data_IF_295583201064
#
_entry.id   IF_295583201064
#
_cell.length_a   1.000
_cell.length_b   1.000
_cell.length_c   1.000
_cell.angle_alpha   90.00
_cell.angle_beta   90.00
_cell.angle_gamma   90.00
#
_symmetry.space_group_name_H-M   'P 1'
#
loop_
_entity.id
_entity.type
_entity.pdbx_description
1 polymer ?
#
# COMPACT_ATOMS: atom_id res chain seq x y z
N UNK A 1 -27.96 -26.09 15.72
CA UNK A 1 -27.47 -25.46 14.83
C UNK A 1 -26.34 -24.75 14.78
N UNK A 2 -25.66 -25.20 14.02
CA UNK A 2 -24.32 -25.08 13.69
C UNK A 2 -23.61 -23.46 13.84
N UNK A 3 -22.72 -23.10 14.53
CA UNK A 3 -22.25 -21.36 14.80
C UNK A 3 -21.25 -21.93 13.38
N UNK A 4 -21.79 -21.51 11.78
CA UNK A 4 -20.39 -21.28 11.02
C UNK A 4 -19.77 -19.83 11.57
N UNK A 5 -19.08 -20.15 12.18
CA UNK A 5 -17.97 -19.46 12.36
C UNK A 5 -17.43 -18.37 11.19
N UNK A 6 -18.09 -17.24 10.46
CA UNK A 6 -17.12 -16.57 9.80
C UNK A 6 -15.63 -15.91 9.84
N UNK A 7 -15.23 -16.55 8.70
CA UNK A 7 -13.42 -16.79 9.23
C UNK A 7 -13.20 -15.26 8.59
N UNK A 8 -12.48 -14.59 9.72
CA UNK A 8 -11.94 -13.44 9.46
C UNK A 8 -11.02 -13.40 8.28
N UNK A 9 -11.16 -12.45 7.29
CA UNK A 9 -10.48 -12.65 5.96
C UNK A 9 -8.99 -12.29 6.13
N UNK A 10 -8.38 -12.98 5.89
CA UNK A 10 -6.55 -12.26 6.18
C UNK A 10 -6.11 -12.06 4.99
N UNK A 11 -5.88 -10.43 5.47
CA UNK A 11 -5.23 -9.48 4.59
C UNK A 11 -3.45 -10.08 4.35
N UNK A 12 -3.53 -10.05 3.26
CA UNK A 12 -2.31 -10.74 2.83
C UNK A 12 -0.84 -9.19 2.84
N UNK A 13 0.35 -9.71 3.35
CA UNK A 13 1.16 -8.78 3.25
C UNK A 13 1.17 -8.28 2.06
N UNK A 14 1.26 -8.76 0.84
CA UNK A 14 1.21 -7.91 -0.39
C UNK A 14 -0.60 -7.24 -0.58
N UNK A 15 -1.26 -7.52 -0.28
CA UNK A 15 -2.39 -6.47 -0.40
C UNK A 15 -2.24 -5.43 0.40
N UNK A 16 -1.71 -5.70 1.67
CA UNK A 16 -1.65 -4.17 2.64
C UNK A 16 -0.29 -3.87 1.72
N UNK A 17 0.39 -3.75 0.92
CA UNK A 17 1.51 -3.33 0.51
C UNK A 17 0.66 -2.48 -0.44
N UNK A 18 -0.12 -3.11 -1.45
CA UNK A 18 -0.89 -2.27 -2.51
C UNK A 18 -1.56 -1.30 -1.96
N UNK A 19 -2.71 -1.47 -1.01
CA UNK A 19 -3.26 -0.41 -0.07
C UNK A 19 -2.42 0.73 0.50
N UNK A 20 -1.15 0.40 0.86
CA UNK A 20 0.01 1.21 1.41
C UNK A 20 -0.01 1.95 0.59
N UNK A 21 0.70 1.61 -0.95
CA UNK A 21 1.65 2.59 -1.85
C UNK A 21 0.46 2.84 -2.74
N UNK A 22 -0.69 2.57 -3.02
CA UNK A 22 -1.55 3.70 -3.90
C UNK A 22 -2.31 4.66 -3.21
N UNK A 23 -2.34 4.78 -1.95
CA UNK A 23 -2.67 5.24 -0.99
C UNK A 23 -1.94 6.59 -0.66
N UNK A 24 -0.44 6.07 -0.87
CA UNK A 24 0.46 7.03 -0.64
C UNK A 24 1.18 7.35 0.76
N UNK A 25 1.12 6.15 1.44
CA UNK A 25 1.96 6.43 2.23
C UNK A 25 1.32 6.56 3.35
N UNK A 26 0.03 7.65 3.45
CA UNK A 26 -0.61 8.12 4.72
C UNK A 26 -1.94 7.49 5.29
N UNK A 27 -1.66 7.56 6.83
CA UNK A 27 -3.08 7.56 7.55
C UNK A 27 -4.76 8.31 6.90
N UNK A 28 -5.33 7.37 6.47
CA UNK A 28 -6.70 7.92 5.96
C UNK A 28 -7.45 8.84 6.67
N UNK A 29 -7.15 8.91 8.30
CA UNK A 29 -8.07 9.82 9.12
C UNK A 29 -7.24 10.83 9.29
N UNK A 30 -5.82 11.61 9.72
CA UNK A 30 -5.06 12.44 9.74
C UNK A 30 -4.49 12.88 9.13
N UNK A 31 -4.22 12.22 7.92
CA UNK A 31 -3.11 12.57 6.75
C UNK A 31 -1.62 12.27 7.32
N UNK A 32 -1.33 11.85 8.52
CA UNK A 32 0.21 12.06 8.66
C UNK A 32 1.05 10.36 7.89
N UNK A 33 2.07 11.03 7.71
CA UNK A 33 3.05 9.79 7.08
C UNK A 33 3.14 8.52 7.84
N UNK A 34 2.70 7.56 6.73
CA UNK A 34 3.15 6.53 7.89
C UNK A 34 4.32 5.44 7.06
N UNK A 35 4.52 4.58 8.14
CA UNK A 35 5.71 3.77 7.26
C UNK A 35 4.40 2.00 7.19
N UNK A 36 4.67 1.37 6.18
CA UNK A 36 4.95 -0.10 6.07
C UNK A 36 4.81 -1.08 7.30
N UNK A 37 5.07 -0.91 8.13
CA UNK A 37 6.10 -2.21 9.75
C UNK A 37 4.70 -1.39 10.39
N UNK A 38 4.34 -0.01 10.69
CA UNK A 38 3.69 0.65 11.73
C UNK A 38 2.38 0.95 10.73
N UNK A 39 1.83 0.87 9.71
CA UNK A 39 0.73 0.88 9.09
C UNK A 39 -0.25 -0.65 9.14
N UNK A 40 -2.02 -0.35 9.49
CA UNK A 40 -2.97 -1.18 9.26
C UNK A 40 -3.70 -0.97 8.08
N UNK A 41 -4.00 -1.93 7.72
CA UNK A 41 -5.19 -2.02 6.52
C UNK A 41 -6.86 -1.91 7.23
N UNK A 42 -7.45 -0.70 7.13
CA UNK A 42 -8.91 -0.51 8.12
C UNK A 42 -9.42 -0.51 6.78
N UNK A 43 -10.74 -1.52 7.52
CA UNK A 43 -12.20 -1.50 6.65
C UNK A 43 -12.99 -0.38 6.83
N UNK A 44 -13.37 0.70 6.40
CA UNK A 44 -14.06 1.74 6.69
C UNK A 44 -15.18 1.38 7.47
N UNK A 45 -16.09 0.66 6.47
CA UNK A 45 -17.43 -0.68 6.89
C UNK A 45 -16.44 -1.71 7.49
N UNK A 46 -16.92 -1.71 8.81
CA UNK A 46 -15.98 -2.88 9.41
C UNK A 46 -16.87 -4.57 8.93
N UNK A 47 -15.73 -5.62 8.69
CA UNK A 47 -15.76 -6.52 8.31
C UNK A 47 -16.35 -7.92 9.17
N UNK A 48 -16.74 -7.56 10.51
CA UNK A 48 -18.01 -8.18 11.58
C UNK A 48 -18.96 -8.20 10.70
N UNK A 49 -19.53 -6.83 10.03
CA UNK A 49 -20.93 -6.83 9.63
C UNK A 49 -21.61 -8.18 8.64
N UNK A 50 -20.50 -9.02 8.14
CA UNK A 50 -20.76 -9.86 7.23
C UNK A 50 -21.79 -11.35 7.89
N UNK A 51 -21.60 -10.91 9.73
CA UNK A 51 -22.21 -11.85 10.42
C UNK A 51 -23.11 -10.95 10.87
N UNK A 52 -23.55 -10.06 10.34
CA UNK A 52 -24.86 -9.15 11.04
C UNK A 52 -25.33 -8.88 9.59
N UNK A 53 -26.22 -9.92 8.82
CA UNK A 53 -26.48 -9.54 7.28
C UNK A 53 -27.83 -8.62 6.95
N UNK A 54 -28.48 -8.28 8.20
CA UNK A 54 -29.75 -6.96 8.44
C UNK A 54 -29.37 -5.79 8.29
N UNK A 55 -28.09 -5.90 9.59
CA UNK A 55 -27.51 -4.68 9.79
C UNK A 55 -26.61 -4.25 8.66
N UNK A 56 -25.82 -4.87 8.10
CA UNK A 56 -25.07 -4.69 6.37
C UNK A 56 -25.85 -3.81 5.61
N UNK A 57 -27.06 -4.42 5.26
CA UNK A 57 -27.96 -3.87 4.40
C UNK A 57 -28.51 -2.37 4.64
N UNK A 58 -28.40 -2.50 6.26
CA UNK A 58 -29.04 -0.50 6.40
C UNK A 58 -27.63 -0.08 6.06
N UNK A 59 -26.54 -0.42 6.80
CA UNK A 59 -25.32 0.47 6.72
C UNK A 59 -25.45 0.32 5.16
N UNK A 60 -25.23 -0.52 4.01
CA UNK A 60 -24.89 -0.23 2.42
C UNK A 60 -26.24 1.07 1.99
N UNK A 61 -27.21 0.31 2.52
CA UNK A 61 -28.03 1.40 2.16
C UNK A 61 -28.04 3.06 2.78
N UNK A 62 -27.32 2.89 4.16
CA UNK A 62 -27.25 4.07 4.61
C UNK A 62 -26.05 5.26 4.13
N UNK A 63 -24.97 4.04 3.51
CA UNK A 63 -23.96 4.64 3.00
C UNK A 63 -24.02 4.95 1.17
N UNK A 64 -25.42 4.63 0.32
CA UNK A 64 -25.65 4.29 -0.55
C UNK A 64 -25.06 3.31 -1.45
N UNK A 65 -24.69 2.35 -1.04
CA UNK A 65 -23.61 1.34 -1.95
C UNK A 65 -24.60 0.30 -2.37
N UNK A 66 -24.11 -0.84 -3.25
CA UNK A 66 -24.67 -2.10 -3.89
C UNK A 66 -25.17 -3.16 -2.63
N UNK A 67 -26.19 -3.85 -2.80
CA UNK A 67 -26.43 -4.64 -1.99
C UNK A 67 -24.77 -6.29 -2.04
N UNK A 68 -24.57 -5.83 -3.40
CA UNK A 68 -23.48 -6.59 -3.58
C UNK A 68 -22.03 -5.94 -3.55
N UNK A 69 -21.65 -4.70 -2.54
CA UNK A 69 -20.57 -4.31 -1.95
C UNK A 69 -19.79 -5.48 -1.18
N UNK A 70 -18.52 -5.36 -1.33
CA UNK A 70 -17.70 -6.05 -0.72
C UNK A 70 -17.08 -5.70 0.31
N UNK A 71 -17.51 -5.95 1.09
CA UNK A 71 -16.48 -5.56 2.47
C UNK A 71 -14.94 -5.73 2.44
N UNK A 72 -14.67 -6.86 1.78
CA UNK A 72 -13.00 -6.99 1.46
C UNK A 72 -11.73 -7.46 0.40
N UNK A 73 -12.83 -5.96 -0.11
CA UNK A 73 -12.04 -5.46 -1.38
C UNK A 73 -11.52 -4.25 -1.19
N UNK A 74 -10.45 -3.38 -1.87
CA UNK A 74 -9.63 -2.31 -1.96
C UNK A 74 -11.11 -1.40 -1.90
N UNK A 75 -11.86 -1.51 -2.58
CA UNK A 75 -12.93 -0.39 -2.17
C UNK A 75 -13.11 0.25 -0.94
N UNK A 76 -13.16 -0.68 0.50
CA UNK A 76 -13.21 -0.41 1.26
C UNK A 76 -12.42 -0.50 2.11
N UNK A 77 -10.65 -0.90 1.81
CA UNK A 77 -9.81 -0.76 2.94
C UNK A 77 -8.67 0.56 2.24
N UNK A 78 -8.53 0.97 3.55
CA UNK A 78 -7.67 2.15 3.56
C UNK A 78 -6.89 1.86 4.59
N UNK A 79 -5.44 2.66 4.18
CA UNK A 79 -3.98 2.84 5.04
C UNK A 79 -4.25 3.44 6.57
N UNK A 80 -3.83 3.17 7.58
CA UNK A 80 -4.60 3.58 8.85
C UNK A 80 -2.89 3.26 9.71
N UNK A 81 -2.93 4.08 10.55
CA UNK A 81 -2.06 4.19 11.74
C UNK A 81 -2.50 3.12 13.20
N UNK A 82 -2.02 2.24 13.63
CA UNK A 82 -2.45 1.25 14.58
C UNK A 82 -3.08 1.69 15.89
N UNK A 83 -2.45 3.67 16.10
CA UNK A 83 -3.85 4.38 17.17
C UNK A 83 -5.30 4.39 16.95
N UNK A 84 -5.04 5.49 15.33
CA UNK A 84 -6.71 4.81 14.66
C UNK A 84 -7.04 4.06 15.08
N UNK A 85 -6.40 2.86 14.24
CA UNK A 85 -7.40 1.78 13.75
C UNK A 85 -7.92 1.00 15.01
N UNK A 86 -7.02 1.50 16.22
CA UNK A 86 -7.51 0.86 17.57
C UNK A 86 -8.24 1.42 17.95
N UNK A 87 -8.49 2.97 17.84
CA UNK A 87 -9.62 3.95 18.43
C UNK A 87 -10.75 3.52 17.58
N UNK A 88 -10.66 2.96 16.52
CA UNK A 88 -12.12 3.19 15.53
C UNK A 88 -12.28 1.58 15.95
N UNK A 89 -11.94 0.69 16.10
CA UNK A 89 -12.34 -0.51 16.24
C UNK A 89 -12.99 -1.40 15.14
N UNK A 90 -14.05 -1.86 15.82
CA UNK A 90 -15.66 -2.21 15.34
C UNK A 90 -16.47 -1.01 14.81
N UNK A 91 -16.33 0.13 15.21
CA UNK A 91 -17.41 1.03 15.02
C UNK A 91 -17.89 1.37 13.58
N UNK A 92 -19.00 1.16 13.39
CA UNK A 92 -19.16 1.72 11.71
C UNK A 92 -19.41 3.18 12.22
N UNK A 93 -18.87 4.07 11.18
CA UNK A 93 -18.99 5.87 11.14
C UNK A 93 -20.70 6.38 10.66
N UNK A 94 -20.99 7.21 11.29
CA UNK A 94 -22.32 7.60 10.75
C UNK A 94 -21.51 7.79 9.70
N UNK A 95 -22.75 7.80 8.45
CA UNK A 95 -22.60 8.47 7.14
C UNK A 95 -22.62 9.37 6.88
N UNK A 96 -21.70 10.16 7.26
CA UNK A 96 -21.27 11.73 6.86
C UNK A 96 -20.33 12.02 5.68
N UNK A 97 -20.55 13.53 5.09
CA UNK A 97 -19.30 13.74 3.90
C UNK A 97 -17.93 13.07 3.85
N UNK A 98 -17.75 13.42 5.11
CA UNK A 98 -15.87 13.02 5.21
C UNK A 98 -15.75 11.27 4.85
N UNK A 99 -16.62 10.73 5.63
CA UNK A 99 -15.99 9.12 5.37
C UNK A 99 -16.69 8.89 4.05
N UNK A 100 -18.09 9.32 3.66
CA UNK A 100 -18.73 9.19 1.84
C UNK A 100 -17.16 9.31 1.01
N UNK A 101 -16.31 10.32 1.62
CA UNK A 101 -14.80 10.85 0.58
C UNK A 101 -14.16 9.61 0.90
N UNK A 102 -13.97 8.85 1.55
CA UNK A 102 -12.72 8.22 2.39
C UNK A 102 -13.02 6.92 1.44
N UNK A 103 -14.46 6.42 1.40
CA UNK A 103 -15.54 5.54 0.92
C UNK A 103 -14.92 5.75 -1.27
N UNK A 104 -15.60 6.72 -1.64
CA UNK A 104 -15.05 7.08 -3.28
C UNK A 104 -13.59 6.78 -3.27
N UNK A 105 -12.48 7.76 -2.51
CA UNK A 105 -10.79 7.26 -2.35
C UNK A 105 -10.95 6.43 -2.36
N UNK A 106 -11.02 5.38 -2.01
CA UNK A 106 -11.19 3.93 -2.10
C UNK A 106 -11.32 3.05 -3.58
N UNK A 107 -12.44 3.60 -3.48
CA UNK A 107 -13.12 3.19 -5.01
C UNK A 107 -12.96 3.87 -6.39
N UNK A 108 -12.40 5.11 -6.02
CA UNK A 108 -11.12 5.52 -7.65
C UNK A 108 -10.12 4.97 -7.62
N UNK A 109 -9.40 4.40 -6.59
CA UNK A 109 -8.03 3.46 -6.38
C UNK A 109 -8.02 1.74 -7.01
N UNK A 110 -9.61 1.13 -6.72
CA UNK A 110 -9.54 -0.29 -7.13
C UNK A 110 -8.68 -0.34 -7.98
N UNK A 111 -8.98 -0.02 -9.93
CA UNK A 111 -8.56 -0.29 -11.05
C UNK A 111 -6.60 -0.35 -11.02
N UNK A 112 -6.53 0.26 -10.38
CA UNK A 112 -5.12 1.13 -9.79
C UNK A 112 -4.73 -0.62 -9.18
N UNK A 113 -5.21 -0.51 -8.39
CA UNK A 113 -4.68 -1.60 -6.83
C UNK A 113 -4.75 -2.80 -7.50
N UNK A 114 -6.05 -2.91 -8.62
CA UNK A 114 -5.77 -4.42 -9.23
C UNK A 114 -4.34 -4.72 -10.22
N UNK A 115 -4.71 -3.42 -10.57
CA UNK A 115 -3.04 -3.51 -11.81
C UNK A 115 -1.71 -4.02 -10.93
N UNK A 116 -1.68 -2.82 -10.04
CA UNK A 116 -0.41 -3.27 -9.08
C UNK A 116 -0.49 -4.89 -8.82
N UNK A 117 -1.63 -5.26 -8.08
CA UNK A 117 -1.58 -6.42 -8.07
C UNK A 117 -1.36 -7.64 -8.90
N UNK A 118 -1.92 -7.43 -9.97
CA UNK A 118 -1.76 -8.20 -11.46
C UNK A 118 -0.21 -8.27 -11.55
N UNK A 119 0.40 -6.86 -11.61
CA UNK A 119 1.72 -7.22 -11.84
C UNK A 119 2.75 -7.86 -10.43
N UNK A 120 2.27 -7.43 -9.35
CA UNK A 120 3.04 -8.45 -8.32
C UNK A 120 2.69 -9.91 -8.89
N UNK A 121 1.55 -10.40 -8.76
CA UNK A 121 1.21 -11.60 -9.43
C UNK A 121 1.62 -12.15 -10.11
N UNK A 122 2.18 -11.42 -11.09
CA UNK A 122 2.98 -12.03 -13.03
C UNK A 122 4.63 -12.09 -12.17
N UNK A 123 4.78 -11.69 -11.25
CA UNK A 123 6.38 -12.02 -10.36
C UNK A 123 6.36 -12.89 -9.08
N UNK A 124 5.26 -14.16 -9.24
CA UNK A 124 5.04 -15.49 -8.74
C UNK A 124 6.02 -15.90 -8.25
N UNK A 125 7.06 -15.99 -8.26
CA UNK A 125 8.83 -16.20 -8.00
C UNK A 125 8.49 -15.33 -6.49
N UNK A 126 8.39 -14.27 -6.84
CA UNK A 126 8.37 -13.17 -5.89
C UNK A 126 7.94 -13.47 -4.80
N UNK A 127 6.15 -13.61 -5.28
CA UNK A 127 5.34 -13.90 -4.43
C UNK A 127 5.21 -15.27 -3.56
N UNK A 128 5.74 -16.14 -3.88
CA UNK A 128 5.88 -17.14 -3.37
C UNK A 128 7.14 -17.16 -2.38
N UNK A 129 8.70 -16.67 -2.62
CA UNK A 129 9.69 -16.01 -1.59
C UNK A 129 8.95 -15.27 -0.62
N UNK A 130 8.23 -14.35 -0.78
CA UNK A 130 7.70 -13.40 0.27
C UNK A 130 6.77 -13.79 1.19
N UNK A 131 5.69 -15.07 0.78
CA UNK A 131 4.92 -16.03 1.50
C UNK A 131 6.16 -16.74 2.27
N UNK A 132 6.97 -17.23 2.11
CA UNK A 132 8.12 -18.18 2.54
C UNK A 132 8.64 -17.44 3.72
N UNK A 133 8.96 -16.13 3.38
CA UNK A 133 9.42 -15.26 4.78
C UNK A 133 8.27 -15.30 5.61
N UNK A 134 7.33 -14.43 5.23
CA UNK A 134 6.09 -14.55 6.24
C UNK A 134 5.64 -15.42 7.08
N UNK A 135 5.63 -16.97 6.74
CA UNK A 135 5.68 -17.72 7.42
C UNK A 135 7.07 -18.39 8.48
N UNK A 136 8.20 -18.15 8.07
CA UNK A 136 9.29 -18.13 8.96
C UNK A 136 9.33 -16.76 10.03
N UNK A 137 8.90 -15.74 9.51
CA UNK A 137 8.90 -14.22 10.46
C UNK A 137 7.91 -14.59 11.58
N UNK A 138 6.83 -15.15 10.99
CA UNK A 138 5.68 -15.49 11.92
C UNK A 138 6.08 -16.72 13.41
N UNK A 139 7.00 -17.46 12.96
CA UNK A 139 7.42 -18.52 13.74
C UNK A 139 8.45 -17.97 14.93
N UNK A 140 9.38 -16.85 14.53
CA UNK A 140 10.55 -16.18 15.09
C UNK A 140 11.51 -16.80 14.80
N UNK A 141 11.76 -17.48 13.28
CA UNK A 141 12.77 -18.59 12.87
C UNK A 141 13.42 -17.61 11.61
N UNK A 142 13.68 -16.33 11.05
CA UNK A 142 14.27 -15.66 10.44
C UNK A 142 15.53 -15.04 11.03
N UNK A 143 16.93 -15.17 10.68
CA UNK A 143 18.37 -14.50 10.44
C UNK A 143 18.34 -13.26 9.69
N UNK A 144 18.11 -12.38 10.85
CA UNK A 144 17.97 -11.12 10.05
C UNK A 144 19.38 -10.86 8.80
N UNK A 145 20.34 -12.02 8.99
CA UNK A 145 21.39 -11.93 8.12
C UNK A 145 20.98 -12.65 6.44
N UNK A 146 20.20 -13.15 6.68
CA UNK A 146 19.58 -13.51 5.19
C UNK A 146 18.73 -13.09 4.35
N UNK A 147 18.36 -11.82 5.27
CA UNK A 147 17.17 -10.89 4.59
C UNK A 147 18.56 -9.74 3.60
N UNK A 148 19.48 -9.68 4.62
CA UNK A 148 20.75 -8.58 4.55
C UNK A 148 20.65 -8.38 2.62
N UNK A 149 20.81 -9.19 1.69
CA UNK A 149 21.49 -9.36 0.36
C UNK A 149 20.21 -8.75 -0.37
N UNK A 150 18.69 -9.08 0.17
CA UNK A 150 17.38 -8.88 -0.09
C UNK A 150 17.51 -7.11 -0.19
N UNK A 151 18.01 -6.70 0.65
CA UNK A 151 17.47 -5.06 1.19
C UNK A 151 18.59 -4.34 0.58
N UNK A 152 19.91 -5.02 0.44
CA UNK A 152 21.35 -4.28 -0.59
C UNK A 152 20.74 -4.25 -2.05
N UNK A 153 19.74 -5.00 -2.41
CA UNK A 153 18.92 -5.38 -3.93
C UNK A 153 18.23 -4.38 -3.50
N UNK A 154 17.19 -4.49 -3.03
CA UNK A 154 16.40 -3.57 -2.77
C UNK A 154 16.86 -1.81 -3.42
N UNK A 155 17.88 -1.56 -2.17
CA UNK A 155 18.43 -0.10 -2.13
C UNK A 155 19.10 0.07 -3.61
N UNK A 156 19.36 -0.79 -4.12
CA UNK A 156 20.21 -0.62 -5.73
C UNK A 156 19.37 -0.49 -6.68
N UNK A 157 18.72 -1.23 -6.70
CA UNK A 157 17.33 -0.86 -7.47
C UNK A 157 16.25 0.92 -7.69
N UNK A 158 16.04 0.94 -6.53
CA UNK A 158 15.47 1.91 -5.59
C UNK A 158 16.72 3.42 -6.04
N UNK A 159 18.32 3.04 -5.94
CA UNK A 159 18.58 3.76 -6.14
C UNK A 159 18.94 4.69 -7.60
N UNK A 160 18.89 3.34 -8.41
CA UNK A 160 19.00 3.53 -9.99
C UNK A 160 17.40 4.34 -10.68
N UNK A 161 16.74 4.16 -9.68
CA UNK A 161 15.29 4.39 -10.28
C UNK A 161 15.15 6.15 -10.10
N UNK A 162 16.04 6.52 -9.24
CA UNK A 162 16.26 7.91 -8.62
C UNK A 162 17.18 8.75 -9.47
N UNK A 163 18.19 7.57 -9.63
CA UNK A 163 19.06 8.40 -10.58
C UNK A 163 18.53 8.74 -12.02
N UNK A 164 17.65 7.79 -12.57
CA UNK A 164 17.09 8.11 -13.97
C UNK A 164 15.92 8.81 -14.01
N UNK A 165 15.19 9.02 -12.79
CA UNK A 165 14.46 10.12 -12.68
C UNK A 165 14.77 11.90 -13.00
N UNK A 166 16.04 11.62 -11.63
CA UNK A 166 16.67 12.94 -11.61
C UNK A 166 17.29 13.67 -13.45
N UNK A 167 18.38 12.09 -13.75
CA UNK A 167 18.47 12.62 -15.48
C UNK A 167 17.04 13.20 -16.37
N UNK A 168 16.27 12.03 -16.62
CA UNK A 168 14.78 12.49 -17.02
C UNK A 168 14.53 14.48 -16.50
N UNK A 169 14.48 14.70 -15.73
CA UNK A 169 14.37 15.60 -14.62
C UNK A 169 15.03 17.19 -15.67
N UNK A 170 16.40 16.55 -15.71
CA UNK A 170 17.45 17.15 -16.25
C UNK A 170 17.34 18.07 -14.89
N UNK A 171 17.68 18.36 -14.35
CA UNK A 171 18.02 18.61 -12.60
C UNK A 171 19.77 18.62 -12.73
N UNK A 172 20.26 20.08 -12.84
CA UNK A 172 21.84 19.94 -12.47
C UNK A 172 22.29 19.16 -11.06
N UNK A 173 22.50 18.06 -11.25
CA UNK A 173 23.24 18.02 -9.90
C UNK A 173 24.56 18.36 -9.55
N UNK A 174 24.33 19.65 -9.07
CA UNK A 174 25.86 20.62 -8.65
C UNK A 174 26.04 19.61 -7.21
N UNK A 175 26.72 18.91 -7.45
CA UNK A 175 27.70 18.29 -6.57
C UNK A 175 28.33 19.86 -5.85
N UNK A 176 27.94 20.11 -4.88
CA UNK A 176 28.61 20.66 -3.62
C UNK A 176 28.33 20.44 -2.85
N UNK A 177 29.14 19.15 -2.65
CA UNK A 177 29.67 18.65 -1.23
C UNK A 177 30.32 19.78 0.00
N UNK A 178 29.86 21.01 0.48
CA UNK A 178 30.29 21.93 1.24
C UNK A 178 29.16 23.18 1.46
N UNK A 179 28.78 22.83 2.68
CA UNK A 179 27.61 23.98 3.48
C UNK A 179 26.41 23.28 4.01
N UNK A 180 26.68 24.00 5.29
CA UNK A 180 25.57 23.55 5.99
C UNK A 180 24.05 23.36 6.41
N UNK A 181 23.38 24.29 4.93
CA UNK A 181 22.65 24.25 4.19
C UNK A 181 21.74 23.47 3.26
N UNK A 182 22.75 22.43 3.12
CA UNK A 182 22.42 21.51 1.98
C UNK A 182 21.38 20.33 2.17
N UNK A 183 20.99 19.72 3.06
CA UNK A 183 20.15 19.61 3.33
C UNK A 183 18.46 19.30 3.28
N UNK A 184 17.98 20.82 3.18
CA UNK A 184 16.59 20.87 2.61
C UNK A 184 16.70 21.32 1.13
N UNK A 185 17.31 21.12 0.29
CA UNK A 185 17.17 21.12 -1.22
C UNK A 185 17.42 19.41 -1.47
N UNK A 186 18.00 18.82 -1.08
CA UNK A 186 18.36 17.23 -1.22
C UNK A 186 17.32 16.66 -0.57
N UNK A 187 16.40 16.74 0.97
CA UNK A 187 14.58 16.75 1.44
C UNK A 187 13.70 16.86 1.08
N UNK A 188 13.95 18.05 -0.19
CA UNK A 188 12.53 18.63 -0.96
C UNK A 188 12.36 17.61 -2.42
N UNK A 189 13.82 17.94 -3.09
CA UNK A 189 14.12 16.97 -3.98
C UNK A 189 13.61 15.53 -3.71
N UNK A 190 14.00 14.74 -2.72
CA UNK A 190 13.92 13.53 -2.26
C UNK A 190 12.55 13.18 -1.76
N UNK A 191 11.48 14.34 -1.38
CA UNK A 191 10.04 14.07 -1.08
C UNK A 191 9.36 14.07 -2.66
N UNK A 192 10.10 15.25 -3.22
CA UNK A 192 9.32 15.27 -4.63
C UNK A 192 9.34 14.36 -5.42
N UNK A 193 10.93 13.28 -5.39
CA UNK A 193 10.70 11.93 -5.85
C UNK A 193 9.71 11.18 -5.32
N UNK A 194 9.80 11.00 -3.87
CA UNK A 194 8.84 10.29 -3.51
C UNK A 194 7.66 10.26 -3.53
N UNK A 195 7.05 11.23 -3.24
CA UNK A 195 6.03 11.49 -3.37
C UNK A 195 5.28 11.68 -4.63
N UNK A 196 6.11 12.00 -5.95
CA UNK A 196 5.53 12.01 -7.27
C UNK A 196 4.61 10.84 -7.82
N UNK A 197 3.46 10.55 -8.57
CA UNK A 197 3.19 9.25 -8.54
C UNK A 197 3.78 8.37 -9.68
N UNK A 198 4.25 7.00 -8.93
CA UNK A 198 5.09 6.19 -9.94
C UNK A 198 4.35 5.81 -11.13
N UNK A 199 4.58 6.31 -12.31
CA UNK A 199 3.75 5.91 -13.42
C UNK A 199 4.90 4.60 -13.47
N UNK A 200 3.94 3.51 -13.68
CA UNK A 200 4.51 2.67 -14.48
C UNK A 200 4.59 2.71 -15.89
N UNK A 201 5.21 2.65 -16.70
CA UNK A 201 5.72 2.94 -18.08
C UNK A 201 6.02 1.93 -18.07
N UNK A 202 4.89 0.83 -19.13
CA UNK A 202 5.27 -1.01 -19.56
C UNK A 202 5.88 -0.82 -20.65
N UNK A 203 7.27 -0.06 -20.67
CA UNK A 203 8.13 -0.11 -21.92
C UNK A 203 9.52 -0.72 -21.23
N UNK A 204 10.20 -1.21 -20.68
CA UNK A 204 11.94 -2.05 -21.19
C UNK A 204 11.55 -3.11 -22.25
N UNK A 205 11.34 -2.95 -23.38
CA UNK A 205 11.76 -3.78 -24.30
C UNK A 205 13.05 -3.93 -24.45
N UNK A 206 13.47 -5.44 -24.02
CA UNK A 206 15.30 -5.62 -24.21
C UNK A 206 15.48 -5.66 -25.67
N UNK A 207 16.17 -4.73 -25.82
CA UNK A 207 17.07 -4.23 -27.22
C UNK A 207 18.63 -5.11 -27.27
N UNK A 208 18.81 -6.38 -27.36
CA UNK A 208 20.10 -6.66 -27.69
C UNK A 208 20.13 -6.20 -28.79
N UNK A 209 21.53 -5.00 -28.38
CA UNK A 209 22.32 -5.00 -29.13
C UNK A 209 23.61 -5.75 -28.81
N UNK A 210 23.65 -6.65 -29.95
CA UNK A 210 24.68 -7.29 -30.40
C UNK A 210 25.57 -6.27 -31.14
N UNK A 211 27.05 -6.65 -30.82
CA UNK A 211 27.96 -5.99 -30.97
C UNK A 211 29.34 -7.07 -30.79
N UNK A 212 29.96 -7.57 -32.36
CA UNK A 212 31.31 -8.63 -32.29
C UNK A 212 31.15 -9.68 -31.79
#
# INVERSE_FOLDING_TARGET
MGTNAIQEEKIHCYERWVVFSVHGETCYIDGHPIDLLSMQVDHIIPEFLLSEPRRLADVLKLYGLPPTFDLNSYANWMPTCAAHNNLKRGRVFEATPLIQIHLQAAADKVERAQEFEKHMASKREIGAALNVLERAASTGDVDPNLVMPLIDAFQRVRRRAVIDKVEELKIPITMGFGGSDGGSAYARLYREIMNAPIRLTPTLVLRSAGLY
#
